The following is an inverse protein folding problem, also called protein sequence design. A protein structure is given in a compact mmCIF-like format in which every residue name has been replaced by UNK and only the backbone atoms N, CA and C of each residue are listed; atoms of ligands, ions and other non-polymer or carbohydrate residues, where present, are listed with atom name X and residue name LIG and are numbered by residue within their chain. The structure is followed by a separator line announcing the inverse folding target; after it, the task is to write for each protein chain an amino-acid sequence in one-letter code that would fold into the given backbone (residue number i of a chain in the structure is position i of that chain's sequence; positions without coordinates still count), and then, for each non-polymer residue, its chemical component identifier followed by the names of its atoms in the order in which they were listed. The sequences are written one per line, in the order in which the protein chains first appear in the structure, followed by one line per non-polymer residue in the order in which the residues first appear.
data_IF_863940915398
#
_entry.id   IF_863940915398
#
_cell.length_a   1.000
_cell.length_b   1.000
_cell.length_c   1.000
_cell.angle_alpha   90.00
_cell.angle_beta   90.00
_cell.angle_gamma   90.00
#
_symmetry.space_group_name_H-M   'P 1'
#
loop_
_entity.id
_entity.type
_entity.pdbx_description
1 polymer ?
#
# COMPACT_ATOMS: atom_id res chain seq x y z
N UNK A 1 19.16 11.19 -25.93
CA UNK A 1 18.95 11.99 -24.41
C UNK A 1 17.85 11.04 -23.50
N UNK A 2 18.51 10.54 -22.61
CA UNK A 2 18.38 9.32 -21.41
C UNK A 2 17.19 10.19 -20.47
N UNK A 3 16.34 9.94 -20.37
CA UNK A 3 15.12 10.15 -19.37
C UNK A 3 15.59 10.28 -18.10
N UNK A 4 16.18 11.00 -17.41
CA UNK A 4 16.62 10.44 -15.61
C UNK A 4 15.66 10.16 -15.03
N UNK A 5 15.59 8.55 -14.89
CA UNK A 5 14.48 8.07 -14.05
C UNK A 5 14.76 8.89 -12.45
N UNK A 6 13.69 9.19 -12.42
CA UNK A 6 13.42 9.73 -11.17
C UNK A 6 12.93 8.80 -10.34
N UNK A 7 13.67 8.79 -8.96
CA UNK A 7 13.73 7.72 -7.76
C UNK A 7 12.26 7.68 -7.69
N UNK A 8 11.82 6.39 -7.49
CA UNK A 8 10.18 6.35 -7.50
C UNK A 8 9.87 6.38 -6.52
N UNK A 9 9.11 7.22 -5.90
CA UNK A 9 9.06 7.57 -4.39
C UNK A 9 8.45 7.31 -3.70
N UNK A 10 7.62 5.87 -4.51
CA UNK A 10 6.37 5.06 -4.20
C UNK A 10 7.45 3.73 -3.11
N UNK A 11 8.67 3.27 -3.28
CA UNK A 11 9.34 2.55 -2.99
C UNK A 11 9.78 2.10 -1.37
N UNK A 12 10.36 4.10 -1.36
CA UNK A 12 10.49 4.12 0.16
C UNK A 12 9.61 4.13 1.40
N UNK A 13 8.00 4.17 0.61
CA UNK A 13 6.73 4.48 1.17
C UNK A 13 6.26 2.15 1.55
N UNK A 14 6.69 1.65 0.31
CA UNK A 14 6.30 0.26 0.65
C UNK A 14 7.03 -0.46 1.55
N UNK A 15 8.46 0.21 1.28
CA UNK A 15 9.09 -0.13 2.49
C UNK A 15 9.52 0.05 3.79
N UNK A 16 8.53 1.15 3.55
CA UNK A 16 8.29 1.82 5.50
C UNK A 16 7.15 1.08 6.03
N UNK A 17 5.65 0.91 4.53
CA UNK A 17 4.83 0.10 5.27
C UNK A 17 4.95 -1.10 5.70
N UNK A 18 5.99 -2.30 4.86
CA UNK A 18 6.16 -3.30 4.79
C UNK A 18 7.27 -3.76 5.95
N UNK A 19 7.52 -2.74 6.50
CA UNK A 19 9.34 -2.92 8.21
C UNK A 19 8.37 -2.97 8.99
N UNK A 20 9.30 -3.28 10.24
CA UNK A 20 8.89 -3.68 11.37
C UNK A 20 8.87 -2.85 12.50
N UNK A 21 8.73 -1.50 11.98
CA UNK A 21 8.36 -0.41 13.00
C UNK A 21 6.68 -0.01 12.76
N UNK A 22 5.78 0.29 13.98
CA UNK A 22 4.75 0.70 13.81
C UNK A 22 4.46 2.02 13.22
N UNK A 23 3.57 2.05 12.01
CA UNK A 23 3.19 3.29 12.03
C UNK A 23 1.96 3.98 12.09
N UNK A 24 2.15 5.56 12.86
CA UNK A 24 0.97 5.60 13.70
C UNK A 24 -0.33 6.42 12.91
N UNK A 25 -0.90 6.02 13.14
CA UNK A 25 -2.53 6.27 12.39
C UNK A 25 -2.66 8.21 12.08
N UNK A 26 -1.99 8.96 12.59
CA UNK A 26 -1.81 10.30 12.51
C UNK A 26 -0.91 11.06 11.74
N UNK A 27 0.44 9.71 11.49
CA UNK A 27 1.61 9.89 10.67
C UNK A 27 1.11 10.36 9.28
N UNK A 28 2.11 11.59 8.49
CA UNK A 28 1.62 12.16 7.03
C UNK A 28 1.96 11.35 6.04
N UNK A 29 2.61 10.18 6.58
CA UNK A 29 2.71 8.77 5.68
C UNK A 29 1.59 8.23 4.97
N UNK A 30 0.34 8.01 5.78
CA UNK A 30 -0.76 7.53 5.36
C UNK A 30 -1.33 8.63 4.28
N UNK A 31 -0.86 9.78 4.40
CA UNK A 31 -1.60 10.93 3.15
C UNK A 31 -0.37 10.77 1.90
N UNK A 32 0.60 10.61 2.13
CA UNK A 32 1.77 10.44 1.36
C UNK A 32 1.42 9.28 0.43
N UNK A 33 1.35 8.15 0.91
CA UNK A 33 1.09 6.76 0.75
C UNK A 33 -0.15 6.50 -0.53
N UNK A 34 -1.19 6.97 0.91
CA UNK A 34 -2.37 6.73 -0.34
C UNK A 34 -2.49 7.77 -1.25
N UNK A 35 -2.27 9.05 -1.66
CA UNK A 35 -2.07 9.71 -2.91
C UNK A 35 -1.09 9.45 -3.87
N UNK A 36 -0.21 8.56 -3.29
CA UNK A 36 0.91 8.27 -4.42
C UNK A 36 0.34 7.20 -5.55
N UNK A 37 -0.10 7.53 -6.89
CA UNK A 37 0.07 7.03 -7.62
C UNK A 37 1.54 5.42 -7.76
N UNK A 38 0.69 4.24 -7.90
CA UNK A 38 2.46 3.04 -7.81
C UNK A 38 2.79 3.45 -9.13
N UNK A 39 3.67 4.22 -9.79
CA UNK A 39 4.25 4.03 -10.93
C UNK A 39 5.22 3.36 -10.78
N UNK A 40 4.65 2.36 -12.17
CA UNK A 40 5.68 1.54 -12.49
C UNK A 40 6.87 2.13 -13.64
N UNK A 41 8.18 1.65 -13.31
CA UNK A 41 9.15 1.80 -14.24
C UNK A 41 8.88 1.73 -15.72
N UNK A 42 8.97 2.69 -16.12
CA UNK A 42 8.84 2.22 -18.02
C UNK A 42 9.67 1.00 -18.74
N UNK A 43 8.58 0.25 -19.38
CA UNK A 43 9.29 -1.28 -19.93
C UNK A 43 9.06 -2.16 -18.86
N UNK A 44 8.40 -2.14 -17.43
CA UNK A 44 8.54 -3.18 -16.22
C UNK A 44 7.24 -4.16 -17.17
N UNK A 45 7.98 -5.43 -16.95
CA UNK A 45 7.15 -6.49 -17.93
C UNK A 45 6.21 -7.27 -16.42
N UNK A 46 4.95 -7.70 -16.75
CA UNK A 46 3.65 -7.84 -15.84
C UNK A 46 4.69 -9.01 -14.80
N UNK A 47 5.51 -10.00 -14.77
CA UNK A 47 6.21 -10.64 -13.93
C UNK A 47 6.90 -9.76 -13.02
N UNK A 48 8.06 -8.93 -13.55
CA UNK A 48 8.70 -7.84 -12.55
C UNK A 48 7.52 -7.29 -11.63
N UNK A 49 6.39 -7.03 -12.12
CA UNK A 49 5.45 -6.42 -10.99
C UNK A 49 4.98 -7.44 -10.50
N UNK A 50 5.05 -8.52 -10.37
CA UNK A 50 4.06 -9.57 -9.65
C UNK A 50 5.09 -9.61 -8.75
N UNK A 51 6.35 -10.08 -9.42
CA UNK A 51 7.48 -10.45 -8.26
C UNK A 51 7.94 -9.57 -7.21
N UNK A 52 7.73 -8.06 -7.40
CA UNK A 52 8.09 -7.32 -6.35
C UNK A 52 6.98 -7.09 -5.45
N UNK A 53 5.56 -7.03 -6.15
CA UNK A 53 4.28 -6.80 -5.78
C UNK A 53 4.45 -8.32 -4.31
N UNK A 54 4.69 -9.58 -4.74
CA UNK A 54 4.68 -10.66 -3.44
C UNK A 54 6.20 -10.36 -2.79
N UNK A 55 6.97 -10.21 -3.21
CA UNK A 55 8.17 -9.46 -2.22
C UNK A 55 8.04 -8.66 -0.79
N UNK A 56 7.11 -7.14 -1.79
CA UNK A 56 6.25 -6.58 -0.40
C UNK A 56 5.65 -7.28 0.61
N UNK A 57 4.56 -7.67 0.05
CA UNK A 57 3.24 -8.56 0.47
C UNK A 57 4.04 -9.71 1.23
N UNK A 58 4.87 -10.55 1.04
CA UNK A 58 5.63 -11.34 1.96
C UNK A 58 6.36 -10.49 2.68
N UNK A 59 6.81 -9.93 2.92
CA UNK A 59 7.67 -8.21 4.10
C UNK A 59 6.84 -8.45 5.42
N UNK A 60 5.41 -7.82 4.53
CA UNK A 60 4.32 -7.10 5.56
C UNK A 60 3.66 -8.59 6.42
N UNK A 61 3.37 -9.61 6.04
CA UNK A 61 2.61 -10.49 6.84
C UNK A 61 3.79 -10.80 7.38
N UNK A 62 5.35 -11.27 7.09
CA UNK A 62 6.50 -11.81 8.07
C UNK A 62 6.17 -10.73 9.29
N UNK A 63 6.59 -9.24 9.00
CA UNK A 63 7.01 -8.73 9.91
C UNK A 63 5.27 -7.89 10.56
N UNK A 64 4.25 -8.03 10.17
CA UNK A 64 3.13 -7.46 10.56
C UNK A 64 2.92 -8.13 11.88
N UNK A 65 3.18 -8.85 12.44
CA UNK A 65 2.82 -9.40 13.99
C UNK A 65 3.59 -8.40 15.29
N UNK A 66 4.87 -7.94 14.37
CA UNK A 66 5.19 -6.72 15.29
C UNK A 66 4.54 -5.02 14.70
N UNK A 67 5.07 -5.02 13.80
CA UNK A 67 4.45 -3.80 13.60
C UNK A 67 2.89 -3.42 13.95
N UNK A 68 2.03 -4.35 13.47
CA UNK A 68 0.69 -3.94 13.42
C UNK A 68 0.01 -2.96 12.02
N UNK A 69 1.26 -2.82 10.85
CA UNK A 69 0.89 -2.12 9.63
C UNK A 69 -0.21 -2.21 9.18
N UNK A 70 -0.35 -3.57 8.81
CA UNK A 70 -1.86 -4.38 8.24
C UNK A 70 -3.04 -3.74 9.05
N UNK A 71 -2.96 -4.38 10.07
CA UNK A 71 -4.29 -3.38 10.74
C UNK A 71 -4.55 -1.54 10.82
N UNK A 72 -3.00 -1.15 11.10
CA UNK A 72 -3.01 0.26 10.77
C UNK A 72 -3.32 1.14 9.07
N UNK A 73 -2.93 0.15 8.38
CA UNK A 73 -3.72 0.30 6.90
C UNK A 73 -5.18 0.26 6.83
N UNK A 74 -5.56 -1.06 7.65
CA UNK A 74 -6.95 -1.21 7.70
C UNK A 74 -8.37 -0.22 8.26
N UNK A 75 -7.76 0.15 9.17
CA UNK A 75 -7.90 1.46 10.12
C UNK A 75 -8.22 2.86 9.21
N UNK A 76 -7.14 2.93 8.09
CA UNK A 76 -6.52 4.81 7.60
C UNK A 76 -7.39 4.23 6.52
N UNK A 77 -8.00 3.06 5.98
CA UNK A 77 -8.78 2.44 4.54
C UNK A 77 -10.36 3.22 5.34
N UNK A 78 -10.71 2.66 5.91
CA UNK A 78 -11.99 2.84 6.39
C UNK A 78 -12.02 4.37 6.85
N UNK A 79 -11.56 5.11 7.63
CA UNK A 79 -11.28 6.75 7.73
C UNK A 79 -11.42 7.52 6.30
N UNK A 80 -10.53 7.36 5.02
CA UNK A 80 -10.68 7.74 4.02
C UNK A 80 -11.71 7.03 3.13
N UNK A 81 -12.17 6.06 3.22
CA UNK A 81 -13.44 5.58 2.88
C UNK A 81 -14.85 6.36 3.36
N UNK A 82 -14.84 6.58 4.78
CA UNK A 82 -15.65 7.73 5.04
C UNK A 82 -16.01 9.26 4.94
N UNK A 83 -14.77 9.61 4.58
CA UNK A 83 -14.35 10.87 3.95
C UNK A 83 -14.91 10.76 2.55
N UNK A 84 -14.31 9.91 1.95
CA UNK A 84 -15.15 9.69 0.42
C UNK A 84 -16.27 9.65 0.07
N UNK A 85 -16.87 9.02 0.97
CA UNK A 85 -18.59 8.57 1.23
C UNK A 85 -19.02 10.31 1.19
N UNK A 86 -18.78 11.30 1.33
CA UNK A 86 -19.43 12.81 2.29
C UNK A 86 -19.89 13.52 0.40
N UNK A 87 -20.94 14.46 0.56
CA UNK A 87 -21.42 14.65 -0.88
C UNK A 87 -20.18 15.53 -1.29
N UNK A 88 -19.15 16.20 -0.63
CA UNK A 88 -18.35 17.36 -0.72
C UNK A 88 -17.01 16.57 -1.31
N UNK A 89 -16.75 15.55 -1.04
CA UNK A 89 -15.16 14.96 -1.11
C UNK A 89 -14.45 15.37 -2.23
N UNK A 90 -13.29 15.57 -2.24
CA UNK A 90 -12.22 16.04 -3.17
C UNK A 90 -11.78 14.66 -4.16
N UNK A 91 -11.25 15.18 -5.20
CA UNK A 91 -10.81 14.52 -6.03
C UNK A 91 -9.40 13.43 -5.41
N UNK A 92 -8.58 14.02 -4.58
CA UNK A 92 -7.71 13.43 -3.82
C UNK A 92 -8.46 12.49 -2.78
N UNK A 93 -9.33 12.70 -1.91
CA UNK A 93 -10.11 12.39 -0.81
C UNK A 93 -10.27 11.11 -1.40
N UNK A 94 -11.30 10.73 -2.63
CA UNK A 94 -11.52 9.96 -3.32
C UNK A 94 -10.32 9.05 -3.92
N UNK A 95 -9.33 9.19 -4.13
CA UNK A 95 -8.02 9.02 -5.04
C UNK A 95 -7.59 8.14 -3.81
N UNK A 96 -7.32 9.17 -2.27
CA UNK A 96 -6.64 8.06 -1.16
C UNK A 96 -7.46 6.93 -0.87
N UNK A 97 -9.35 6.94 -0.99
CA UNK A 97 -9.80 5.85 -0.78
C UNK A 97 -9.67 4.98 -1.47
N UNK A 98 -9.66 5.18 -3.34
CA UNK A 98 -9.58 4.14 -4.19
C UNK A 98 -7.83 3.52 -3.82
N UNK A 99 -6.72 4.43 -3.38
CA UNK A 99 -5.42 3.93 -3.11
C UNK A 99 -5.76 2.84 -1.76
N UNK A 100 -6.18 3.27 -0.63
CA UNK A 100 -6.08 2.60 0.23
C UNK A 100 -6.74 0.92 -0.04
N UNK A 101 -8.02 0.84 -0.78
CA UNK A 101 -8.83 -0.03 -0.85
C UNK A 101 -8.22 -0.89 -1.89
N UNK A 102 -7.05 -0.49 -2.64
CA UNK A 102 -6.08 -1.25 -3.32
C UNK A 102 -4.61 -1.68 -2.88
N UNK A 103 -4.18 -1.43 -1.98
CA UNK A 103 -3.55 -1.63 -0.87
C UNK A 103 -4.10 -2.86 0.08
N UNK A 104 -4.81 -2.51 0.84
CA UNK A 104 -5.48 -3.59 1.59
C UNK A 104 -5.76 -5.02 0.50
N UNK A 105 -6.88 -4.89 -0.18
CA UNK A 105 -7.22 -6.12 -1.08
C UNK A 105 -5.90 -6.56 -1.82
N UNK A 106 -4.69 -6.08 -2.11
CA UNK A 106 -3.50 -6.27 -2.95
C UNK A 106 -3.01 -7.72 -1.74
N UNK A 107 -2.91 -6.70 -0.15
CA UNK A 107 -2.43 -7.43 0.45
C UNK A 107 -2.66 -9.02 1.10
N UNK A 108 -4.46 -8.64 1.71
CA UNK A 108 -5.18 -9.67 1.75
C UNK A 108 -5.71 -10.85 0.53
N UNK A 109 -5.58 -10.07 -0.85
CA UNK A 109 -4.86 -11.36 -1.10
C UNK A 109 -4.21 -11.84 -1.37
N UNK A 110 -3.46 -12.04 -1.17
CA UNK A 110 -1.55 -12.33 -1.17
C UNK A 110 -1.82 -13.12 -0.06
N UNK A 111 -2.30 -13.08 1.34
CA UNK A 111 -2.18 -13.54 2.45
C UNK A 111 -3.32 -14.75 2.19
N UNK A 112 -4.37 -14.56 1.52
CA UNK A 112 -5.14 -15.90 1.00
C UNK A 112 -4.82 -17.00 0.18
N UNK A 113 -3.94 -16.23 -0.47
CA UNK A 113 -3.41 -16.93 -1.58
C UNK A 113 -1.99 -18.24 -1.03
N UNK A 114 -1.54 -17.43 0.20
CA UNK A 114 -0.51 -18.13 0.78
C UNK A 114 -0.04 -18.44 2.36
N UNK A 115 -1.10 -18.22 3.11
CA UNK A 115 -1.94 -18.94 4.36
C UNK A 115 -2.35 -20.48 3.82
N UNK A 116 -1.57 -21.40 3.96
CA UNK A 116 -2.40 -22.83 4.07
C UNK A 116 -3.53 -22.53 5.11
N UNK A 117 -4.85 -23.01 4.89
CA UNK A 117 -5.32 -23.26 6.14
C UNK A 117 -4.98 -24.44 6.83
N UNK A 118 -5.38 -23.85 8.52
CA UNK A 118 -4.60 -24.54 9.44
C UNK A 118 -5.94 -25.96 9.25
N UNK A 119 -5.05 -27.15 9.92
CA UNK A 119 -5.90 -28.27 9.69
C UNK A 119 -6.13 -28.64 11.18
#
# INVERSE_FOLDING_TARGET
MGAGAAKQPTAPLLDRLTGREPIPSDDRFWQELLASAVSLPAGSSVEDVTAISRAYCAELVRNNPRSGNFGALAAAMAERLGRATRSAATDTEMQQACGAVFLLRTFLKHMLETLEPED
#
